data_IF_816143447289
#
_entry.id   IF_816143447289
#
_cell.length_a   1.000
_cell.length_b   1.000
_cell.length_c   1.000
_cell.angle_alpha   90.00
_cell.angle_beta   90.00
_cell.angle_gamma   90.00
#
_symmetry.space_group_name_H-M   'P 1'
#
loop_
_entity.id
_entity.type
_entity.pdbx_description
1 polymer ?
#
# COMPACT_ATOMS: atom_id res chain seq x y z
N UNK A 1 -3.50 -4.08 -17.98
CA UNK A 1 -3.12 -3.73 -16.85
C UNK A 1 -4.56 -3.12 -16.40
N UNK A 2 -4.81 -3.39 -15.04
CA UNK A 2 -5.24 -2.62 -14.25
C UNK A 2 -5.46 -0.75 -14.67
N UNK A 3 -6.34 -0.58 -14.54
CA UNK A 3 -6.94 0.77 -14.92
C UNK A 3 -6.75 1.56 -13.30
N UNK A 4 -6.09 2.79 -13.17
CA UNK A 4 -5.90 3.65 -11.75
C UNK A 4 -7.26 3.49 -10.80
N UNK A 5 -8.46 3.91 -11.27
CA UNK A 5 -9.52 4.36 -11.14
C UNK A 5 -10.27 3.03 -10.70
N UNK A 6 -9.91 1.66 -11.10
CA UNK A 6 -10.28 0.44 -10.79
C UNK A 6 -9.72 -0.37 -9.65
N UNK A 7 -8.67 -0.02 -9.57
CA UNK A 7 -7.77 -0.22 -8.73
C UNK A 7 -7.65 0.27 -7.84
N UNK A 8 -8.12 1.49 -7.19
CA UNK A 8 -8.23 2.06 -6.47
C UNK A 8 -9.77 1.75 -5.68
N UNK A 9 -11.01 1.50 -6.58
CA UNK A 9 -11.95 0.78 -6.02
C UNK A 9 -12.23 -0.24 -5.52
N UNK A 10 -10.64 -1.45 -5.96
CA UNK A 10 -11.19 -2.67 -5.83
C UNK A 10 -9.94 -2.33 -3.84
N UNK A 11 -9.09 -1.22 -4.00
CA UNK A 11 -8.67 -1.41 -2.62
C UNK A 11 -9.35 -0.89 -1.69
N UNK A 12 -10.34 -0.10 -1.95
CA UNK A 12 -11.40 0.90 -1.00
C UNK A 12 -12.81 -0.32 -0.72
N UNK A 13 -12.80 -1.50 -1.31
CA UNK A 13 -14.02 -2.36 -1.03
C UNK A 13 -12.99 -3.27 -0.43
N UNK A 14 -11.60 -3.67 -1.31
CA UNK A 14 -11.38 -5.23 -0.40
C UNK A 14 -10.96 -4.96 1.07
N UNK A 15 -10.54 -3.37 1.28
CA UNK A 15 -10.00 -3.11 2.79
C UNK A 15 -10.89 -1.60 3.22
N UNK A 16 -11.72 -1.67 3.77
CA UNK A 16 -13.04 -1.12 3.89
C UNK A 16 -12.40 0.08 5.16
N UNK A 17 -11.62 -0.54 5.96
CA UNK A 17 -11.24 0.61 7.53
C UNK A 17 -10.06 0.80 6.83
N UNK A 18 -9.77 1.22 6.10
CA UNK A 18 -8.45 1.82 5.02
C UNK A 18 -8.95 3.28 4.53
N UNK A 19 -8.10 3.88 4.49
CA UNK A 19 -8.24 5.29 3.62
C UNK A 19 -7.01 5.14 2.83
N UNK A 20 -6.74 4.88 1.02
CA UNK A 20 -5.68 5.09 0.80
C UNK A 20 -5.35 6.36 0.23
N UNK A 21 -3.99 6.66 0.07
CA UNK A 21 -3.29 7.82 -0.07
C UNK A 21 -2.84 7.61 -1.55
N UNK A 22 -3.07 8.35 -2.56
CA UNK A 22 -2.81 7.90 -3.90
C UNK A 22 -1.13 8.44 -3.82
N UNK A 23 0.27 8.36 -4.68
CA UNK A 23 1.51 8.96 -4.41
C UNK A 23 1.44 9.09 -5.38
N UNK A 24 3.20 9.79 -5.97
CA UNK A 24 3.73 9.85 -7.12
C UNK A 24 4.90 9.20 -6.95
N UNK A 25 5.47 8.02 -7.42
CA UNK A 25 5.96 7.20 -7.43
C UNK A 25 6.63 5.55 -9.01
N UNK A 26 7.61 5.42 -9.03
CA UNK A 26 7.66 4.59 -9.88
C UNK A 26 6.94 3.38 -9.47
N UNK A 27 6.67 2.95 -8.47
CA UNK A 27 6.03 1.37 -8.07
C UNK A 27 5.35 1.28 -7.23
N UNK A 28 5.15 2.36 -6.44
CA UNK A 28 3.80 2.58 -5.39
C UNK A 28 3.08 2.97 -6.20
N UNK A 29 1.48 2.77 -6.01
CA UNK A 29 0.39 3.04 -6.68
C UNK A 29 -0.48 4.04 -5.11
N UNK A 30 -0.71 2.95 -4.14
CA UNK A 30 -1.14 4.11 -2.97
C UNK A 30 -0.56 3.31 -1.76
N UNK A 31 -1.19 3.72 -0.54
CA UNK A 31 -0.59 3.38 0.59
C UNK A 31 -1.66 3.81 1.61
N UNK A 32 -1.89 3.19 2.95
CA UNK A 32 -2.85 3.14 3.87
C UNK A 32 -2.53 2.64 5.00
N UNK A 33 -2.94 3.27 6.04
CA UNK A 33 -2.63 2.93 7.46
C UNK A 33 -3.86 2.71 8.45
N UNK A 34 -4.11 1.71 9.32
CA UNK A 34 -5.04 1.86 10.43
C UNK A 34 -4.17 2.00 11.71
N UNK A 35 -4.43 3.26 12.59
CA UNK A 35 -3.77 3.03 13.74
C UNK A 35 -4.25 2.41 14.49
N UNK A 36 -5.63 2.04 14.84
CA UNK A 36 -5.63 1.01 15.61
C UNK A 36 -5.31 -0.10 15.66
N UNK A 37 -4.89 -0.81 15.01
CA UNK A 37 -4.21 -2.62 14.44
C UNK A 37 -2.87 -2.19 13.74
N UNK A 38 -2.36 -0.42 13.77
CA UNK A 38 -1.19 -0.79 13.33
C UNK A 38 -0.87 -1.32 12.19
N UNK A 39 -1.59 -1.56 11.17
CA UNK A 39 -1.09 -2.08 9.58
C UNK A 39 -0.59 -1.37 8.77
N UNK A 40 0.05 -1.09 8.04
CA UNK A 40 0.42 -0.64 7.04
C UNK A 40 0.13 -1.07 5.90
N UNK A 41 -0.74 -0.27 4.55
CA UNK A 41 -1.13 -1.76 3.81
C UNK A 41 -0.19 -0.72 2.00
N UNK A 42 0.22 -1.58 1.56
CA UNK A 42 1.41 -0.63 -0.21
C UNK A 42 0.65 -1.64 -0.60
N UNK A 43 0.18 -0.55 -1.90
CA UNK A 43 -0.69 -1.42 -3.13
C UNK A 43 0.28 -0.89 -3.86
N UNK A 44 1.48 -1.50 -4.48
CA UNK A 44 2.03 -1.39 -5.78
C UNK A 44 1.04 -1.82 -7.07
N UNK A 45 1.76 -0.71 -8.10
CA UNK A 45 1.95 -0.79 -9.64
C UNK A 45 1.55 -2.32 -10.07
N UNK A 46 0.89 -2.72 -10.69
CA UNK A 46 0.44 -4.08 -11.39
C UNK A 46 0.06 -4.61 -10.18
N UNK A 47 -0.89 -4.30 -9.46
CA UNK A 47 -1.60 -5.09 -8.55
C UNK A 47 -1.35 -5.94 -7.33
N UNK A 48 -0.09 -6.10 -6.70
CA UNK A 48 0.42 -6.75 -5.83
C UNK A 48 0.31 -5.60 -4.69
N UNK A 49 -0.47 -6.42 -3.62
CA UNK A 49 -0.82 -5.48 -2.37
C UNK A 49 -0.48 -6.16 -1.43
N UNK A 50 0.99 -5.49 -0.26
CA UNK A 50 1.41 -6.22 1.08
C UNK A 50 0.62 -5.05 2.07
N UNK A 51 0.06 -6.04 2.72
CA UNK A 51 -0.22 -5.57 4.22
C UNK A 51 0.39 -5.74 5.56
N UNK A 52 1.12 -4.73 5.95
CA UNK A 52 2.47 -5.18 6.79
C UNK A 52 2.17 -4.81 8.19
N UNK A 53 2.73 -5.84 9.41
CA UNK A 53 1.75 -5.90 10.56
C UNK A 53 2.49 -5.05 11.69
N UNK A 54 2.22 -4.63 12.59
CA UNK A 54 3.03 -3.84 13.63
C UNK A 54 3.62 -2.95 13.51
N UNK A 55 3.61 -2.04 12.44
CA UNK A 55 3.68 -0.96 12.42
C UNK A 55 3.43 -0.32 12.48
N UNK A 56 4.73 0.82 13.36
CA UNK A 56 3.83 1.85 14.34
C UNK A 56 3.98 2.91 13.55
N UNK A 57 2.95 4.30 14.43
CA UNK A 57 2.17 5.36 13.71
C UNK A 57 3.68 6.10 13.48
N UNK A 58 4.95 5.76 14.00
CA UNK A 58 6.23 6.54 14.16
C UNK A 58 6.47 6.50 12.18
N UNK A 59 6.16 5.48 11.86
CA UNK A 59 6.75 4.57 10.71
C UNK A 59 5.40 5.59 9.32
N UNK A 60 5.04 5.54 9.67
CA UNK A 60 3.78 5.78 8.83
C UNK A 60 3.57 7.62 8.88
N UNK A 61 3.74 8.10 10.00
CA UNK A 61 3.96 9.64 9.84
C UNK A 61 5.08 9.78 9.20
N UNK A 62 6.69 9.32 9.32
CA UNK A 62 7.45 9.46 8.21
C UNK A 62 7.27 9.13 6.99
N UNK A 63 6.26 7.98 6.52
CA UNK A 63 6.16 7.72 4.94
C UNK A 63 5.37 9.26 4.49
N UNK A 64 4.33 9.78 5.33
CA UNK A 64 3.43 10.68 4.94
C UNK A 64 4.67 12.14 4.31
N UNK A 65 5.73 12.08 5.30
CA UNK A 65 6.74 13.42 4.80
C UNK A 65 7.93 13.13 3.85
N UNK A 66 7.93 11.65 3.45
CA UNK A 66 8.74 11.43 2.29
C UNK A 66 8.55 11.72 1.41
N UNK A 67 9.98 12.58 0.85
CA UNK A 67 9.91 13.15 -0.75
C UNK A 67 9.63 11.93 -1.70
N UNK A 68 10.51 10.25 -1.33
CA UNK A 68 10.11 9.66 -2.15
C UNK A 68 9.24 8.60 -1.54
N UNK A 69 8.19 8.15 -1.88
CA UNK A 69 7.55 7.37 -0.61
C UNK A 69 7.57 5.99 -1.21
N UNK A 70 8.17 5.88 -2.30
CA UNK A 70 8.86 4.39 -2.42
C UNK A 70 10.42 4.28 -1.70
N UNK A 71 11.25 5.15 -2.01
CA UNK A 71 12.52 5.37 -1.47
C UNK A 71 12.14 4.71 0.14
N UNK A 72 11.09 5.37 0.93
CA UNK A 72 11.19 5.00 2.09
C UNK A 72 10.17 3.28 2.73
N UNK A 73 9.81 3.45 1.88
CA UNK A 73 8.96 2.13 2.10
C UNK A 73 10.02 0.97 1.74
N UNK A 74 10.71 1.08 0.96
CA UNK A 74 11.51 -0.09 0.56
C UNK A 74 12.63 -0.30 1.82
N UNK A 75 13.15 1.24 2.50
CA UNK A 75 14.62 1.05 3.54
C UNK A 75 13.87 0.93 4.65
N UNK A 76 12.56 1.24 5.42
CA UNK A 76 12.03 1.64 6.54
C UNK A 76 10.92 0.29 6.62
N UNK A 77 10.55 -0.15 5.72
CA UNK A 77 9.39 -0.91 5.46
C UNK A 77 9.88 -2.28 4.95
N UNK A 78 10.20 -2.60 4.10
CA UNK A 78 10.51 -4.12 3.55
C UNK A 78 11.67 -4.47 4.15
N UNK A 79 12.99 -3.41 3.79
CA UNK A 79 14.01 -4.07 4.67
C UNK A 79 14.11 -3.71 5.79
N UNK A 80 13.31 -3.76 6.71
CA UNK A 80 13.29 -3.75 8.49
C UNK A 80 12.35 -5.14 9.10
N UNK A 81 11.79 -6.19 7.90
CA UNK A 81 11.45 -7.20 7.69
C UNK A 81 9.75 -7.37 8.77
N UNK A 82 8.91 -6.82 7.96
CA UNK A 82 8.06 -6.71 9.19
C UNK A 82 7.11 -7.78 8.63
N UNK A 83 6.27 -8.71 9.17
CA UNK A 83 5.46 -9.37 8.94
C UNK A 83 4.51 -8.97 8.06
N UNK A 84 4.02 -9.86 6.71
CA UNK A 84 3.10 -9.20 5.98
C UNK A 84 2.35 -10.42 5.60
N UNK A 85 1.16 -9.50 4.51
CA UNK A 85 0.08 -10.63 3.94
C UNK A 85 0.47 -9.73 2.57
N UNK A 86 0.35 -10.72 1.52
CA UNK A 86 0.27 -9.80 0.42
C UNK A 86 -0.59 -10.90 -0.49
N UNK A 87 -1.36 -9.75 -1.06
CA UNK A 87 -2.59 -10.33 -2.16
C UNK A 87 -1.80 -9.85 -3.30
N UNK A 88 -3.00 -10.51 -3.96
CA UNK A 88 -2.78 -9.80 -6.27
C UNK A 88 -4.17 -9.87 -6.37
N UNK A 89 -4.54 -8.72 -7.22
CA UNK A 89 -5.26 -8.13 -7.69
C UNK A 89 -5.13 -8.97 -9.30
N UNK A 90 -6.45 -9.70 -9.63
CA UNK A 90 -6.53 -10.12 -10.76
C UNK A 90 -7.56 -9.50 -11.76
N UNK A 91 -6.92 -8.92 -12.78
CA UNK A 91 -7.35 -8.11 -14.03
C UNK A 91 -8.34 -9.00 -14.75
N UNK A 92 -9.83 -8.47 -14.88
CA UNK A 92 -10.75 -8.69 -15.71
C UNK A 92 -10.14 -9.30 -16.77
N UNK A 93 -10.49 -10.81 -17.39
CA UNK A 93 -10.62 -10.94 -18.11
C UNK A 93 -11.03 -10.13 -19.31
N UNK A 94 -10.72 -9.96 -20.63
CA UNK A 94 -10.81 -8.98 -21.57
C UNK A 94 -10.91 -9.99 -22.63
N UNK A 95 -12.06 -10.09 -23.42
CA UNK A 95 -12.49 -11.29 -23.89
C UNK A 95 -13.13 -10.88 -25.29
#
# INVERSE_FOLDING_TARGET
MIKDEAYLDLLSENFVDFDFERCSSSNVFAYAYNEKTNVLIVAFKGGKIYQYLRVKPSIYHGLQKAESKGKFINSQVIQKGFKYRKYEVQEPENK
#
